data_IF_505060189275
#
_entry.id   IF_505060189275
#
_cell.length_a   1.000
_cell.length_b   1.000
_cell.length_c   1.000
_cell.angle_alpha   90.00
_cell.angle_beta   90.00
_cell.angle_gamma   90.00
#
_symmetry.space_group_name_H-M   'P 1'
#
loop_
_entity.id
_entity.type
_entity.pdbx_description
1 polymer ?
#
# COMPACT_ATOMS: atom_id res chain seq x y z
N UNK A 1 12.51 -3.82 -4.66
CA UNK A 1 12.21 -2.98 -5.61
C UNK A 1 11.61 -1.66 -5.54
N UNK A 2 12.12 -0.52 -5.64
CA UNK A 2 11.33 0.70 -5.49
C UNK A 2 10.88 1.90 -6.46
N UNK A 3 10.04 2.84 -6.09
CA UNK A 3 9.48 3.31 -7.40
C UNK A 3 10.20 4.56 -7.32
N UNK A 4 10.76 5.31 -8.42
CA UNK A 4 10.79 6.83 -8.23
C UNK A 4 10.20 7.65 -9.75
N UNK A 5 9.26 8.47 -9.15
CA UNK A 5 8.55 8.99 -10.47
C UNK A 5 7.60 8.28 -11.32
N UNK A 6 7.25 7.90 -12.24
CA UNK A 6 7.04 6.78 -12.97
C UNK A 6 7.74 5.84 -13.36
N UNK A 7 8.69 5.58 -12.58
CA UNK A 7 9.73 4.44 -12.81
C UNK A 7 9.83 3.10 -11.39
N UNK A 8 9.46 1.86 -12.09
CA UNK A 8 9.99 0.98 -10.93
C UNK A 8 11.64 0.57 -11.61
N UNK A 9 12.46 0.49 -10.14
CA UNK A 9 13.83 0.20 -9.96
C UNK A 9 14.03 -1.15 -9.21
N UNK A 10 14.70 -1.98 -9.59
CA UNK A 10 15.48 -3.06 -8.42
C UNK A 10 16.72 -3.07 -8.13
N UNK A 11 17.02 -3.39 -7.20
CA UNK A 11 17.91 -2.73 -6.28
C UNK A 11 18.47 -4.48 -6.01
N UNK A 12 19.78 -4.82 -6.64
CA UNK A 12 20.36 -5.98 -6.16
C UNK A 12 21.26 -5.79 -5.23
N UNK A 13 20.91 -5.75 -3.72
CA UNK A 13 21.45 -5.04 -3.17
C UNK A 13 23.32 -5.88 -2.77
N UNK A 14 23.28 -6.98 -3.29
CA UNK A 14 24.38 -7.54 -3.44
C UNK A 14 25.47 -7.68 -4.20
N UNK A 15 25.51 -6.81 -5.34
CA UNK A 15 25.83 -6.05 -5.78
C UNK A 15 26.27 -4.27 -6.07
N UNK A 16 25.14 -3.69 -5.23
CA UNK A 16 25.09 -2.15 -5.38
C UNK A 16 26.22 -2.16 -4.38
N UNK A 17 25.75 -3.22 -3.41
CA UNK A 17 26.91 -3.01 -1.72
C UNK A 17 28.57 -3.19 -2.13
N UNK A 18 29.25 -3.34 -3.45
CA UNK A 18 29.90 -3.80 -3.52
C UNK A 18 30.97 -1.98 -4.09
N UNK A 19 30.16 -1.42 -4.79
CA UNK A 19 30.17 -0.22 -4.93
C UNK A 19 30.55 0.39 -3.75
N UNK A 20 31.45 1.13 -2.67
CA UNK A 20 32.02 1.56 -1.76
C UNK A 20 31.06 1.66 -0.58
N UNK A 21 31.45 1.33 0.67
CA UNK A 21 30.85 0.75 1.52
C UNK A 21 29.77 1.85 2.48
N UNK A 22 28.62 0.92 1.91
CA UNK A 22 27.13 1.63 2.24
C UNK A 22 27.15 2.36 4.21
N UNK A 23 27.58 3.47 4.70
CA UNK A 23 26.82 3.91 5.71
C UNK A 23 25.20 4.10 5.86
N UNK A 24 24.98 3.37 7.05
CA UNK A 24 23.51 4.07 7.15
C UNK A 24 23.61 5.51 7.13
N UNK A 25 24.71 6.31 7.09
CA UNK A 25 24.24 8.01 7.38
C UNK A 25 24.03 8.84 5.94
N UNK A 26 25.24 7.90 4.23
CA UNK A 26 24.76 8.43 3.24
C UNK A 26 24.07 7.54 2.49
N UNK A 27 23.43 8.52 2.00
CA UNK A 27 22.39 8.15 0.83
C UNK A 27 22.81 8.05 -0.84
N UNK A 28 22.16 6.51 -0.96
CA UNK A 28 22.61 6.23 -2.47
C UNK A 28 22.46 7.17 -3.61
N UNK A 29 23.40 8.42 -4.16
CA UNK A 29 22.11 9.43 -5.46
C UNK A 29 22.81 8.45 -6.46
N UNK A 30 22.28 8.50 -7.47
CA UNK A 30 22.36 7.76 -8.59
C UNK A 30 21.78 8.21 -9.41
N UNK A 31 21.77 8.70 -10.93
CA UNK A 31 21.10 9.49 -11.96
C UNK A 31 19.91 7.98 -12.54
N UNK A 32 18.57 8.35 -12.26
CA UNK A 32 17.66 7.50 -13.09
C UNK A 32 17.94 6.94 -14.37
N UNK A 33 19.03 8.03 -15.24
CA UNK A 33 19.42 7.86 -16.81
C UNK A 33 20.61 7.03 -16.85
N UNK A 34 21.42 6.90 -15.72
CA UNK A 34 22.56 6.34 -15.67
C UNK A 34 22.76 5.13 -14.43
N UNK A 35 21.77 4.24 -14.58
CA UNK A 35 22.02 3.04 -13.70
C UNK A 35 23.19 2.82 -13.14
N UNK A 36 23.62 2.90 -12.15
CA UNK A 36 24.66 2.28 -11.45
C UNK A 36 24.73 0.67 -11.35
N UNK A 37 26.09 -0.18 -11.39
CA UNK A 37 25.78 -1.74 -11.45
C UNK A 37 25.22 -2.47 -10.07
N UNK A 38 23.92 -3.40 -10.59
CA UNK A 38 22.99 -3.46 -9.59
C UNK A 38 21.77 -2.60 -9.08
N UNK A 39 21.56 -1.94 -10.19
CA UNK A 39 20.54 -0.86 -10.42
C UNK A 39 19.81 -1.44 -11.38
N UNK A 40 18.70 -1.85 -11.83
CA UNK A 40 18.19 -2.21 -12.86
C UNK A 40 16.83 -1.49 -13.26
N UNK A 41 16.48 -0.80 -14.32
CA UNK A 41 14.69 -0.43 -14.71
C UNK A 41 13.97 -1.93 -14.87
N UNK A 42 12.99 -1.88 -14.43
CA UNK A 42 12.28 -2.47 -14.31
C UNK A 42 10.84 -2.57 -15.45
N UNK A 43 10.11 -1.59 -15.40
CA UNK A 43 8.96 -0.91 -15.81
C UNK A 43 8.87 0.83 -15.40
N UNK A 44 7.83 0.98 -16.40
CA UNK A 44 6.92 2.42 -15.71
C UNK A 44 5.71 2.40 -15.61
N UNK A 45 4.93 3.75 -15.17
CA UNK A 45 3.67 3.42 -15.64
C UNK A 45 3.62 5.22 -15.90
N UNK A 46 2.41 5.00 -17.22
CA UNK A 46 2.18 6.00 -18.32
C UNK A 46 2.01 7.72 -16.75
N UNK A 47 1.80 7.91 -15.80
CA UNK A 47 1.72 8.82 -14.71
C UNK A 47 3.18 8.70 -13.85
N UNK A 48 3.10 9.75 -12.65
CA UNK A 48 3.28 9.54 -11.36
C UNK A 48 2.86 8.36 -10.61
N UNK A 49 4.14 7.45 -10.36
CA UNK A 49 3.65 6.62 -9.41
C UNK A 49 3.18 7.18 -7.76
N UNK A 50 2.15 6.90 -7.23
CA UNK A 50 2.13 7.37 -5.77
C UNK A 50 1.85 6.47 -4.57
N UNK A 51 2.59 5.15 -4.67
CA UNK A 51 1.94 3.95 -4.01
C UNK A 51 3.04 2.99 -4.38
N UNK A 52 3.76 2.62 -3.49
CA UNK A 52 4.46 1.24 -3.43
C UNK A 52 4.28 0.48 -2.74
N UNK A 53 3.46 -0.37 -2.38
CA UNK A 53 2.89 -1.18 -1.40
C UNK A 53 3.46 -2.89 -1.57
N UNK A 54 4.12 -3.52 -0.14
CA UNK A 54 4.36 -4.80 -0.57
C UNK A 54 3.28 -5.84 0.05
N UNK A 55 2.94 -6.78 -0.02
CA UNK A 55 2.10 -8.01 0.04
C UNK A 55 2.59 -8.55 1.60
N UNK A 56 1.67 -8.49 3.05
CA UNK A 56 2.42 -8.46 3.90
C UNK A 56 2.27 -10.05 4.27
N UNK A 57 1.74 -10.86 3.48
CA UNK A 57 1.84 -12.18 3.35
C UNK A 57 2.72 -13.13 2.43
N UNK A 58 3.11 -12.29 1.41
CA UNK A 58 3.87 -12.78 0.41
C UNK A 58 4.57 -11.90 0.32
N UNK A 59 6.22 -12.09 0.93
CA UNK A 59 7.00 -10.70 0.76
C UNK A 59 7.45 -10.98 -1.16
N UNK A 60 7.19 -11.40 -1.75
CA UNK A 60 7.61 -11.24 -3.69
C UNK A 60 6.64 -10.41 -4.38
N UNK A 61 5.56 -10.56 -3.46
CA UNK A 61 4.51 -9.54 -4.49
C UNK A 61 4.57 -8.17 -3.92
N UNK A 62 4.19 -6.95 -4.64
CA UNK A 62 4.49 -5.89 -4.87
C UNK A 62 3.47 -5.52 -5.36
N UNK A 63 2.88 -4.42 -5.15
CA UNK A 63 1.62 -3.61 -6.07
C UNK A 63 2.02 -2.09 -6.30
N UNK A 64 1.88 -1.45 -7.57
CA UNK A 64 2.22 -0.37 -7.59
C UNK A 64 0.85 0.80 -8.34
N UNK A 65 0.13 1.87 -7.65
CA UNK A 65 -0.83 2.45 -7.76
C UNK A 65 -0.15 4.09 -8.85
N UNK A 66 -0.81 4.63 -9.26
CA UNK A 66 -0.12 5.52 -10.35
C UNK A 66 -1.61 6.57 -10.45
N UNK A 67 -1.03 7.74 -10.69
CA UNK A 67 -2.19 9.05 -10.95
C UNK A 67 -2.52 8.86 -12.49
N UNK A 68 -1.61 7.74 -13.40
CA UNK A 68 -2.29 7.49 -15.04
C UNK A 68 -3.25 6.59 -14.69
N UNK A 69 -4.03 6.39 -13.10
CA UNK A 69 -5.04 4.98 -13.36
C UNK A 69 -5.00 3.91 -13.34
N UNK A 70 -3.53 3.53 -13.37
CA UNK A 70 -2.60 2.17 -13.36
C UNK A 70 -2.36 1.72 -11.96
N UNK A 71 -3.15 0.54 -12.07
CA UNK A 71 -2.11 -0.37 -10.77
C UNK A 71 -1.67 -1.34 -11.37
N UNK A 72 -0.33 -1.93 -10.89
CA UNK A 72 0.38 -2.82 -12.28
C UNK A 72 0.79 -4.07 -10.35
N UNK A 73 0.46 -5.38 -10.30
CA UNK A 73 0.75 -6.37 -9.72
C UNK A 73 2.30 -6.81 -10.09
N UNK A 74 3.15 -6.75 -9.11
CA UNK A 74 4.90 -7.42 -9.41
C UNK A 74 4.32 -8.71 -8.37
N UNK A 75 5.77 -9.67 -9.57
CA UNK A 75 6.47 -10.44 -8.26
C UNK A 75 8.11 -10.32 -8.88
N UNK A 76 8.65 -9.94 -7.46
CA UNK A 76 10.16 -10.11 -7.53
C UNK A 76 10.93 -10.40 -8.50
N UNK A 77 10.47 -11.81 -8.63
CA UNK A 77 11.73 -12.77 -9.71
C UNK A 77 11.22 -12.52 -10.98
N UNK A 78 10.06 -11.93 -11.64
CA UNK A 78 9.65 -11.72 -12.74
C UNK A 78 10.19 -10.44 -13.60
N UNK A 79 10.69 -10.06 -15.05
CA UNK A 79 10.62 -9.24 -15.51
C UNK A 79 9.51 -8.02 -15.63
N UNK A 80 8.44 -8.94 -15.91
CA UNK A 80 6.92 -8.52 -16.69
C UNK A 80 5.88 -8.28 -15.11
N UNK A 81 5.33 -7.24 -14.83
CA UNK A 81 4.03 -7.77 -13.81
C UNK A 81 3.11 -8.69 -14.21
N UNK A 82 2.50 -8.88 -13.34
CA UNK A 82 1.75 -10.36 -13.26
C UNK A 82 0.51 -9.93 -13.82
N UNK A 83 0.33 -8.37 -13.50
CA UNK A 83 -1.03 -7.92 -13.68
C UNK A 83 -1.05 -6.29 -13.94
N UNK A 84 -2.18 -6.07 -15.16
CA UNK A 84 -2.23 -4.54 -15.26
C UNK A 84 -3.68 -3.97 -14.85
N UNK A 85 -3.84 -3.28 -14.12
CA UNK A 85 -5.58 -3.00 -13.91
C UNK A 85 -5.35 -1.98 -13.99
N UNK A 86 -6.84 -1.37 -14.68
CA UNK A 86 -7.34 0.03 -14.94
C UNK A 86 -8.51 0.33 -14.06
N UNK A 87 -8.65 0.21 -12.75
CA UNK A 87 -9.62 0.24 -12.03
C UNK A 87 -10.29 2.02 -11.80
N UNK A 88 -10.99 2.35 -11.42
CA UNK A 88 -11.85 3.70 -11.62
C UNK A 88 -12.04 4.25 -12.58
N UNK A 89 -12.00 3.51 -13.83
CA UNK A 89 -12.13 3.97 -15.15
C UNK A 89 -10.61 4.78 -15.76
N UNK A 90 -9.69 3.84 -15.16
CA UNK A 90 -8.54 4.78 -15.62
C UNK A 90 -8.38 6.06 -15.16
N UNK A 91 -8.98 6.64 -14.11
CA UNK A 91 -8.71 7.48 -13.10
C UNK A 91 -7.58 7.97 -12.06
N UNK A 92 -6.99 8.66 -11.81
CA UNK A 92 -5.86 8.48 -10.64
C UNK A 92 -6.13 7.52 -9.28
N UNK A 93 -5.26 6.31 -9.02
CA UNK A 93 -5.51 5.76 -7.86
C UNK A 93 -4.50 6.40 -7.44
N UNK A 94 -4.98 6.83 -5.96
CA UNK A 94 -3.80 7.19 -4.80
C UNK A 94 -2.80 6.43 -4.24
N UNK A 95 -3.62 5.14 -4.01
CA UNK A 95 -3.17 3.61 -3.03
C UNK A 95 -3.59 2.99 -3.74
N UNK A 96 -2.62 2.11 -3.04
CA UNK A 96 -2.83 0.63 -3.35
C UNK A 96 -2.34 -0.68 -2.39
N UNK A 97 -3.34 -1.29 -1.39
CA UNK A 97 -2.98 -2.31 0.05
C UNK A 97 -3.39 -3.89 -1.22
N UNK A 98 -2.66 -4.66 -0.81
CA UNK A 98 -2.93 -6.34 -0.44
C UNK A 98 -3.94 -6.59 0.45
N UNK A 99 -5.37 -7.16 -0.02
CA UNK A 99 -5.92 -7.97 0.80
C UNK A 99 -5.89 -9.70 0.99
N UNK A 100 -5.68 -10.14 2.38
CA UNK A 100 -5.93 -11.13 2.35
C UNK A 100 -7.34 -11.44 2.88
N UNK A 101 -7.95 -12.46 1.87
CA UNK A 101 -8.92 -13.55 3.37
C UNK A 101 -8.22 -14.16 4.53
N UNK A 102 -9.08 -13.90 5.63
CA UNK A 102 -8.38 -14.00 7.07
C UNK A 102 -8.12 -15.40 7.29
N UNK A 103 -9.19 -16.11 6.70
CA UNK A 103 -10.09 -17.61 7.04
C UNK A 103 -9.51 -18.20 5.95
N UNK A 104 -8.84 -18.46 4.93
CA UNK A 104 -9.26 -19.08 3.79
C UNK A 104 -8.30 -18.26 1.92
N UNK A 105 -6.92 -18.49 2.35
CA UNK A 105 -6.29 -17.58 1.64
C UNK A 105 -6.21 -17.92 0.06
N UNK A 106 -6.93 -19.47 -0.78
CA UNK A 106 -7.65 -19.70 -1.69
C UNK A 106 -8.50 -19.34 -1.75
N UNK A 107 -9.56 -18.82 -1.04
CA UNK A 107 -10.43 -17.88 -1.75
C UNK A 107 -10.16 -16.53 -3.01
N UNK A 108 -11.49 -16.99 -3.88
CA UNK A 108 -11.38 -15.63 -4.99
C UNK A 108 -12.14 -14.72 -4.67
N UNK A 109 -11.72 -13.61 -4.40
CA UNK A 109 -12.38 -12.15 -4.72
C UNK A 109 -13.64 -12.11 -5.57
N UNK A 110 -15.26 -12.47 -5.59
CA UNK A 110 -15.97 -12.17 -6.64
C UNK A 110 -16.78 -11.06 -6.70
N UNK A 111 -16.47 -9.71 -5.88
CA UNK A 111 -17.20 -8.67 -5.54
C UNK A 111 -16.44 -7.41 -5.03
N UNK A 112 -16.79 -6.67 -6.50
CA UNK A 112 -16.22 -5.38 -5.60
C UNK A 112 -16.84 -4.48 -4.77
N UNK A 113 -16.39 -3.49 -3.44
CA UNK A 113 -16.46 -2.82 -2.56
C UNK A 113 -16.50 -1.39 -3.01
N UNK A 114 -17.63 -0.52 -3.75
CA UNK A 114 -16.92 1.16 -3.43
C UNK A 114 -17.70 1.44 -2.45
N UNK A 115 -16.62 2.74 -2.10
CA UNK A 115 -16.86 3.31 -1.08
C UNK A 115 -17.00 4.73 -1.76
N UNK A 116 -17.75 5.48 -1.13
CA UNK A 116 -17.96 7.34 -2.04
C UNK A 116 -18.16 8.05 -0.85
N UNK A 117 -17.06 9.15 -0.75
CA UNK A 117 -17.50 10.20 -0.02
C UNK A 117 -18.41 11.20 -0.58
N UNK A 118 -19.10 11.39 0.99
CA UNK A 118 -20.03 12.34 0.42
C UNK A 118 -19.72 13.56 0.74
N UNK A 119 -18.84 14.05 0.95
CA UNK A 119 -17.92 15.44 -0.13
C UNK A 119 -16.83 15.06 -1.04
N UNK A 120 -17.76 14.53 -1.83
CA UNK A 120 -17.09 14.35 -3.16
C UNK A 120 -16.37 15.42 -4.25
N UNK A 121 -17.74 16.61 -3.65
CA UNK A 121 -17.70 18.05 -4.22
C UNK A 121 -16.41 18.74 -3.58
N UNK A 122 -15.88 18.36 -2.74
CA UNK A 122 -14.51 18.75 -1.53
C UNK A 122 -13.54 17.67 -1.80
N UNK A 123 -12.53 18.13 -2.83
CA UNK A 123 -11.21 17.16 -3.30
C UNK A 123 -10.76 16.98 -2.08
N UNK A 124 -10.39 17.94 -0.98
CA UNK A 124 -9.74 17.85 0.38
C UNK A 124 -9.65 17.14 1.04
N UNK A 125 -11.21 17.28 1.38
CA UNK A 125 -12.20 15.79 2.16
C UNK A 125 -12.52 14.78 2.03
N UNK A 126 -12.21 14.51 0.35
CA UNK A 126 -12.38 12.95 0.06
C UNK A 126 -10.91 12.49 -0.49
N UNK A 127 -9.91 13.06 0.26
CA UNK A 127 -8.92 12.34 -0.50
C UNK A 127 -8.21 11.36 0.24
N UNK A 128 -7.93 10.57 0.25
CA UNK A 128 -6.80 9.47 1.10
C UNK A 128 -5.38 9.40 -0.17
N UNK A 129 -4.62 9.10 0.93
CA UNK A 129 -3.19 8.96 0.39
C UNK A 129 -2.41 7.88 0.75
N UNK A 130 -2.86 7.09 1.63
CA UNK A 130 -2.50 5.76 2.21
C UNK A 130 -3.64 5.13 3.13
N UNK A 131 -3.80 3.97 2.47
CA UNK A 131 -4.63 2.83 2.81
C UNK A 131 -3.92 1.82 3.73
N UNK A 132 -4.21 0.90 4.85
CA UNK A 132 -3.37 0.15 5.36
C UNK A 132 -4.78 -0.96 5.46
N UNK A 133 -4.35 -1.86 5.07
CA UNK A 133 -5.16 -3.38 5.77
C UNK A 133 -4.88 -4.54 6.47
N UNK A 134 -5.33 -4.29 7.89
CA UNK A 134 -5.33 -5.75 8.61
C UNK A 134 -6.49 -6.88 8.51
N UNK A 135 -6.40 -7.84 7.39
CA UNK A 135 -7.30 -8.65 6.85
C UNK A 135 -7.38 -9.52 8.31
N UNK A 136 -6.28 -9.51 8.81
CA UNK A 136 -6.69 -10.52 10.12
C UNK A 136 -7.12 -9.72 11.54
N UNK A 137 -7.00 -8.73 11.57
CA UNK A 137 -7.82 -8.43 12.48
C UNK A 137 -8.95 -7.02 12.24
N UNK A 138 -9.40 -7.52 10.95
CA UNK A 138 -10.85 -6.71 10.46
C UNK A 138 -10.58 -5.60 10.25
N UNK A 139 -9.22 -4.81 10.65
CA UNK A 139 -8.84 -3.47 10.10
C UNK A 139 -8.35 -2.64 9.01
N UNK A 140 -9.59 -1.73 8.72
CA UNK A 140 -8.82 -0.98 7.37
C UNK A 140 -8.82 0.51 7.75
N UNK A 141 -7.36 1.03 7.65
CA UNK A 141 -7.51 2.67 7.95
C UNK A 141 -6.99 3.46 7.01
N UNK A 142 -7.88 4.23 6.50
CA UNK A 142 -8.00 5.24 5.37
C UNK A 142 -7.05 6.97 6.06
N UNK A 143 -5.67 7.30 5.78
CA UNK A 143 -5.32 8.19 6.10
C UNK A 143 -5.59 9.22 4.81
N UNK A 144 -6.04 10.50 5.61
CA UNK A 144 -5.91 11.83 4.64
C UNK A 144 -5.14 12.95 5.58
N UNK A 145 -3.95 12.66 4.46
CA UNK A 145 -2.45 13.57 5.12
C UNK A 145 -3.20 15.08 5.06
N UNK A 146 -4.08 15.41 3.88
CA UNK A 146 -4.59 17.12 4.04
C UNK A 146 -5.29 17.22 4.99
N UNK A 147 -6.54 16.52 5.72
CA UNK A 147 -6.89 17.09 6.65
C UNK A 147 -6.18 16.20 8.36
N UNK A 148 -5.02 15.70 8.06
CA UNK A 148 -4.45 15.18 9.64
C UNK A 148 -5.56 14.28 10.31
N UNK A 149 -5.95 13.06 9.27
CA UNK A 149 -7.06 12.35 9.53
C UNK A 149 -6.94 11.10 9.64
N UNK A 150 -7.17 10.17 9.97
CA UNK A 150 -7.21 8.67 9.67
C UNK A 150 -8.66 8.27 10.72
N UNK A 151 -9.11 7.16 9.14
CA UNK A 151 -10.41 7.02 9.41
C UNK A 151 -10.17 5.37 9.99
N UNK A 152 -10.55 4.86 10.94
CA UNK A 152 -9.95 3.08 10.76
C UNK A 152 -11.83 2.89 10.88
N UNK A 153 -11.71 1.57 10.02
CA UNK A 153 -13.11 0.91 9.70
C UNK A 153 -13.10 -0.56 9.95
N UNK A 154 -13.75 -1.25 10.75
CA UNK A 154 -13.39 -2.09 11.55
C UNK A 154 -14.56 -3.45 10.32
N UNK A 155 -14.26 -4.29 10.14
CA UNK A 155 -15.31 -5.42 9.10
C UNK A 155 -15.16 -6.81 10.17
N UNK A 156 -16.66 -6.80 10.72
CA UNK A 156 -16.84 -8.08 11.34
C UNK A 156 -16.50 -9.23 10.16
N UNK A 157 -16.05 -9.98 9.94
CA UNK A 157 -16.62 -11.04 9.06
C UNK A 157 -17.51 -12.19 9.05
N UNK A 158 -18.12 -12.14 11.04
CA UNK A 158 -19.22 -13.12 10.89
C UNK A 158 -18.45 -14.52 10.95
N UNK A 159 -19.27 -15.44 11.43
CA UNK A 159 -19.43 -16.84 11.34
C UNK A 159 -19.34 -17.47 10.13
N UNK A 160 -19.70 -17.02 9.05
CA UNK A 160 -19.47 -16.92 7.86
C UNK A 160 -19.91 -15.65 6.93
N UNK A 161 -19.03 -16.20 5.04
CA UNK A 161 -18.95 -15.18 4.64
C UNK A 161 -19.83 -14.17 4.51
N UNK A 162 -20.93 -14.60 4.55
CA UNK A 162 -22.51 -13.74 3.97
C UNK A 162 -22.82 -12.91 5.38
N UNK A 163 -22.21 -13.26 6.13
CA UNK A 163 -22.41 -12.50 7.05
C UNK A 163 -21.13 -11.49 8.04
N UNK A 164 -20.36 -11.60 6.84
CA UNK A 164 -19.25 -10.18 7.04
C UNK A 164 -19.65 -8.58 6.54
N UNK A 165 -19.40 -7.60 7.41
CA UNK A 165 -20.12 -6.16 7.55
C UNK A 165 -19.40 -5.50 8.32
N UNK A 166 -19.45 -4.15 7.79
CA UNK A 166 -18.64 -3.09 8.63
C UNK A 166 -20.00 -2.53 9.54
N UNK A 167 -18.96 -2.94 10.97
CA UNK A 167 -19.88 -2.56 12.54
C UNK A 167 -19.54 -1.62 12.86
N UNK A 168 -18.25 -0.96 12.67
CA UNK A 168 -17.72 0.04 13.63
C UNK A 168 -16.85 1.13 12.04
N UNK A 169 -16.96 2.15 12.48
CA UNK A 169 -16.60 3.10 11.88
C UNK A 169 -15.98 4.52 12.94
N UNK A 170 -14.98 4.88 12.66
CA UNK A 170 -14.33 6.11 13.75
C UNK A 170 -13.57 6.62 12.87
N UNK A 171 -12.86 8.12 13.42
CA UNK A 171 -12.48 9.08 12.85
C UNK A 171 -11.45 9.52 14.30
N UNK A 172 -10.04 10.15 14.01
CA UNK A 172 -8.64 10.30 14.95
C UNK A 172 -7.90 11.16 14.16
N UNK A 173 -8.08 12.04 14.93
CA UNK A 173 -7.28 13.66 14.27
C UNK A 173 -5.89 13.24 14.58
N UNK A 174 -4.79 13.58 13.74
CA UNK A 174 -3.83 13.92 14.11
C UNK A 174 -2.89 15.24 14.39
N UNK A 175 -1.91 15.03 14.97
CA UNK A 175 -1.47 17.00 14.88
C UNK A 175 -0.72 17.22 13.92
N UNK A 176 -0.10 16.44 13.60
CA UNK A 176 0.93 16.48 12.47
C UNK A 176 0.67 16.06 11.08
N UNK A 177 1.05 16.42 9.88
CA UNK A 177 0.60 15.92 8.63
C UNK A 177 1.65 14.16 8.89
N UNK A 178 0.43 13.17 8.23
CA UNK A 178 1.16 12.16 7.70
C UNK A 178 1.53 11.72 6.70
N UNK A 179 3.21 11.27 7.06
CA UNK A 179 4.10 11.23 5.94
C UNK A 179 3.71 9.23 5.68
N UNK A 180 3.65 8.49 6.54
CA UNK A 180 3.28 7.52 6.16
C UNK A 180 2.79 6.77 7.61
N UNK A 181 2.26 5.54 6.78
CA UNK A 181 0.91 4.38 8.00
C UNK A 181 1.24 3.02 7.39
N UNK A 182 2.30 2.53 8.47
CA UNK A 182 1.80 0.93 8.79
C UNK A 182 1.09 0.42 9.70
N UNK A 183 0.83 -0.72 9.82
CA UNK A 183 -0.24 -1.36 10.54
C UNK A 183 0.58 -2.80 10.62
N UNK A 184 0.18 -3.16 11.76
CA UNK A 184 0.74 -4.62 12.17
C UNK A 184 -0.65 -5.12 13.10
N UNK A 185 -0.70 -6.42 12.90
CA UNK A 185 -1.35 -7.08 13.81
C UNK A 185 -1.36 -8.57 14.51
N UNK A 186 -1.16 -9.09 15.60
CA UNK A 186 -0.46 -9.85 16.60
C UNK A 186 -1.67 -10.49 17.24
N UNK A 187 -2.05 -11.76 17.17
CA UNK A 187 -2.88 -12.48 18.25
C UNK A 187 -1.95 -13.48 19.03
N UNK A 188 -2.49 -12.75 20.49
CA UNK A 188 -1.33 -12.72 21.70
C UNK A 188 -2.17 -14.66 22.05
N UNK A 189 -1.60 -15.15 22.63
CA UNK A 189 -1.84 -16.73 23.18
C UNK A 189 -3.19 -15.95 24.29
N UNK A 190 -4.18 -16.16 24.01
CA UNK A 190 -5.44 -15.92 25.12
C UNK A 190 -6.86 -15.39 24.26
N UNK A 191 -6.42 -14.69 22.99
CA UNK A 191 -7.47 -14.22 21.82
C UNK A 191 -7.47 -13.03 21.84
N UNK A 192 -6.64 -12.48 22.86
CA UNK A 192 -6.50 -11.01 22.80
C UNK A 192 -6.13 -10.57 21.47
N UNK A 193 -6.50 -9.59 20.41
CA UNK A 193 -5.73 -8.95 19.24
C UNK A 193 -5.28 -7.53 19.84
N UNK A 194 -3.82 -7.30 19.15
CA UNK A 194 -3.29 -6.39 19.12
C UNK A 194 -3.18 -5.44 18.43
N UNK A 195 -3.89 -4.16 17.29
CA UNK A 195 -3.18 -3.37 16.26
C UNK A 195 -2.31 -2.53 16.68
N UNK A 196 -0.85 -2.65 15.98
CA UNK A 196 -0.05 -1.73 16.50
C UNK A 196 0.09 -0.64 15.18
N UNK A 197 -0.68 0.94 14.85
CA UNK A 197 -0.26 1.83 13.67
C UNK A 197 0.79 2.33 14.34
N UNK A 198 1.38 2.99 13.38
CA UNK A 198 3.22 3.56 13.06
C UNK A 198 2.61 4.79 12.48
N UNK A 199 2.29 5.41 13.01
CA UNK A 199 2.59 7.03 12.21
C UNK A 199 4.01 7.68 12.17
N UNK A 200 3.97 8.04 10.48
CA UNK A 200 5.45 8.88 10.33
C UNK A 200 4.73 10.49 10.36
N UNK A 201 5.66 11.20 10.91
CA UNK A 201 5.13 12.59 10.79
C UNK A 201 6.53 13.45 10.17
N UNK A 202 6.40 14.38 9.57
CA UNK A 202 7.05 15.53 9.37
C UNK A 202 7.69 16.13 10.28
#
# INVERSE_FOLDING_TARGET
MVAIGNRILKFDTMKVGKLEGFSAEESLSCSVDKLIDGVQFVDKHDGEITELSMCQWLTTRLTSASLGGMVKIWEDRKALPLAVLRPHDGHPVNSAAFLTAPHRPDHICNRTLELRSSAESKVEDAFFNQVVALSRAGWFLLANAKKNAIYAIHIDYGPYPAATRVDYITEFTVTMPILSLTGTSDSLPGGEHTVQVHCLWT
#
